data_IF_810186608022
#
_entry.id   IF_810186608022
#
_cell.length_a   1.000
_cell.length_b   1.000
_cell.length_c   1.000
_cell.angle_alpha   90.00
_cell.angle_beta   90.00
_cell.angle_gamma   90.00
#
_symmetry.space_group_name_H-M   'P 1'
#
loop_
_entity.id
_entity.type
_entity.pdbx_description
1 polymer ?
#
# COMPACT_ATOMS: atom_id res chain seq x y z
N UNK A 1 -59.85 42.61 7.14
CA UNK A 1 -60.47 41.22 7.81
C UNK A 1 -60.64 40.01 6.78
N UNK A 2 -59.34 39.21 6.67
CA UNK A 2 -58.95 38.13 6.44
C UNK A 2 -56.82 38.02 7.14
N UNK A 3 -57.80 37.16 8.29
CA UNK A 3 -56.93 35.37 8.11
C UNK A 3 -55.79 35.43 7.46
N UNK A 4 -54.69 35.05 7.53
CA UNK A 4 -54.25 33.70 9.05
C UNK A 4 -52.90 33.35 8.51
N UNK A 5 -52.48 32.20 9.21
CA UNK A 5 -50.91 31.64 9.21
C UNK A 5 -49.76 32.29 9.65
N UNK A 6 -49.34 32.11 11.30
CA UNK A 6 -48.96 30.80 11.47
C UNK A 6 -47.66 30.35 11.32
N UNK A 7 -46.41 30.58 11.51
CA UNK A 7 -45.31 30.29 12.27
C UNK A 7 -45.20 29.32 12.54
N UNK A 8 -44.06 27.69 11.86
CA UNK A 8 -44.27 26.65 12.13
C UNK A 8 -41.99 26.64 12.49
N UNK A 9 -42.46 26.42 13.75
CA UNK A 9 -41.11 25.97 14.58
C UNK A 9 -40.07 24.98 13.66
N UNK A 10 -38.85 25.28 13.17
CA UNK A 10 -38.10 24.46 12.53
C UNK A 10 -37.04 23.71 13.08
N UNK A 11 -37.70 22.48 13.84
CA UNK A 11 -36.87 21.64 14.13
C UNK A 11 -35.22 21.29 14.23
N UNK A 12 -33.90 21.41 14.09
CA UNK A 12 -32.61 21.29 13.44
C UNK A 12 -32.72 19.53 14.17
N UNK A 13 -32.36 18.83 13.15
CA UNK A 13 -32.21 17.51 13.45
C UNK A 13 -31.20 16.97 12.49
N UNK A 14 -29.72 17.82 12.86
CA UNK A 14 -28.68 16.55 12.81
C UNK A 14 -28.69 15.44 12.89
N UNK A 15 -28.52 15.02 11.83
CA UNK A 15 -28.56 12.88 11.66
C UNK A 15 -27.24 12.90 11.58
N UNK A 16 -27.01 12.36 12.54
CA UNK A 16 -25.99 11.23 12.45
C UNK A 16 -26.08 10.35 11.22
N UNK A 17 -24.78 10.36 10.65
CA UNK A 17 -24.41 9.72 9.11
C UNK A 17 -23.44 8.37 9.79
N UNK A 18 -24.19 7.46 9.73
CA UNK A 18 -23.07 6.46 9.85
C UNK A 18 -21.91 6.29 8.72
N UNK A 19 -20.86 6.07 9.52
CA UNK A 19 -19.49 5.93 8.49
C UNK A 19 -19.45 4.20 8.53
N UNK A 20 -20.06 3.73 7.25
CA UNK A 20 -20.08 2.59 6.80
C UNK A 20 -20.57 2.80 5.27
N UNK A 21 -19.89 3.05 4.17
CA UNK A 21 -19.77 3.42 2.68
C UNK A 21 -18.60 2.80 2.29
N UNK A 22 -18.17 1.51 2.46
CA UNK A 22 -18.19 0.74 1.36
C UNK A 22 -19.08 0.13 1.04
N UNK A 23 -19.76 0.33 -0.09
CA UNK A 23 -20.70 -1.03 -0.82
C UNK A 23 -21.32 0.04 -2.44
N UNK A 24 -20.26 0.06 -3.42
CA UNK A 24 -20.46 -0.01 -4.90
C UNK A 24 -21.08 -1.26 -4.96
N UNK A 25 -22.41 -1.24 -5.05
CA UNK A 25 -22.69 -2.50 -6.11
C UNK A 25 -22.41 -3.92 -5.83
N UNK A 26 -22.38 -4.61 -5.00
CA UNK A 26 -23.00 -6.00 -5.39
C UNK A 26 -23.42 -6.56 -3.56
N UNK A 27 -24.58 -6.92 -3.38
CA UNK A 27 -25.29 -7.36 -2.63
C UNK A 27 -25.35 -8.61 -2.41
N UNK A 28 -24.83 -9.54 -1.55
CA UNK A 28 -25.09 -10.91 -0.56
C UNK A 28 -24.09 -11.38 0.43
N UNK A 29 -23.28 -11.07 0.00
CA UNK A 29 -21.99 -11.78 1.16
C UNK A 29 -21.27 -11.33 2.39
N UNK A 30 -20.85 -9.87 2.13
CA UNK A 30 -20.20 -8.87 3.03
C UNK A 30 -18.93 -9.10 3.30
N UNK A 31 -18.15 -9.53 2.34
CA UNK A 31 -16.89 -9.58 1.68
C UNK A 31 -16.82 -8.46 0.56
N UNK A 32 -15.55 -8.10 0.66
CA UNK A 32 -15.06 -6.83 0.04
C UNK A 32 -15.00 -6.96 -1.67
N UNK A 33 -14.56 -6.78 -2.39
CA UNK A 33 -13.79 -6.93 -4.05
C UNK A 33 -13.49 -8.27 -4.20
N UNK A 34 -13.85 -9.07 -5.11
CA UNK A 34 -13.22 -10.12 -5.60
C UNK A 34 -11.69 -10.13 -6.22
N UNK A 35 -10.78 -10.99 -5.69
CA UNK A 35 -9.36 -10.94 -6.14
C UNK A 35 -9.82 -10.49 -7.74
N UNK A 36 -8.85 -9.46 -8.24
CA UNK A 36 -9.11 -9.14 -10.09
C UNK A 36 -10.28 -8.27 -10.40
N UNK A 37 -11.49 -8.05 -9.18
CA UNK A 37 -11.99 -7.22 -9.89
C UNK A 37 -11.79 -5.53 -9.59
N UNK A 38 -11.66 -4.61 -10.83
CA UNK A 38 -11.45 -3.35 -10.62
C UNK A 38 -12.51 -2.53 -10.02
N UNK A 39 -12.32 -1.53 -9.26
CA UNK A 39 -13.42 -0.81 -8.79
C UNK A 39 -13.43 1.11 -8.15
N UNK A 40 -14.09 1.51 -8.71
CA UNK A 40 -13.89 3.06 -8.45
C UNK A 40 -13.50 3.19 -6.83
N UNK A 41 -12.63 4.15 -6.50
CA UNK A 41 -12.43 4.52 -4.91
C UNK A 41 -13.23 5.61 -4.69
N UNK A 42 -14.72 5.15 -3.71
CA UNK A 42 -15.30 6.19 -3.32
C UNK A 42 -15.10 6.71 -1.74
N UNK A 43 -13.82 6.78 -1.35
CA UNK A 43 -13.30 6.61 0.40
C UNK A 43 -13.27 8.20 -0.27
N UNK A 44 -13.47 9.67 0.54
CA UNK A 44 -13.85 10.65 0.60
C UNK A 44 -14.24 11.11 -0.67
N UNK A 45 -13.84 12.28 -1.34
CA UNK A 45 -14.54 12.47 -2.44
C UNK A 45 -13.50 12.35 -3.88
N UNK A 46 -12.59 11.14 -3.37
CA UNK A 46 -11.97 10.83 -5.17
C UNK A 46 -12.67 10.73 -5.65
N UNK A 47 -12.19 11.01 -6.87
CA UNK A 47 -12.61 11.05 -8.85
C UNK A 47 -11.39 10.19 -9.15
N UNK A 48 -11.77 9.67 -10.24
CA UNK A 48 -10.89 8.76 -11.21
C UNK A 48 -9.45 7.93 -10.88
N UNK A 49 -10.05 7.39 -9.75
CA UNK A 49 -9.31 6.66 -9.06
C UNK A 49 -10.02 5.54 -8.90
N UNK A 50 -8.98 4.20 -9.40
CA UNK A 50 -9.45 2.72 -9.03
C UNK A 50 -8.87 2.07 -8.61
N UNK A 51 -9.06 1.01 -7.59
CA UNK A 51 -8.34 -0.28 -6.91
C UNK A 51 -8.72 -1.61 -7.34
N UNK A 52 -7.57 -1.97 -7.59
CA UNK A 52 -7.59 -3.49 -8.05
C UNK A 52 -7.41 -4.40 -6.94
N UNK A 53 -7.62 -5.93 -6.65
CA UNK A 53 -7.03 -6.68 -5.60
C UNK A 53 -6.47 -7.35 -6.56
N UNK A 54 -4.98 -7.46 -6.90
CA UNK A 54 -4.01 -8.33 -7.36
C UNK A 54 -4.12 -9.60 -7.35
N UNK A 55 -4.53 -10.48 -5.91
CA UNK A 55 -4.50 -11.38 -5.80
C UNK A 55 -3.36 -12.07 -5.15
N UNK A 56 -2.88 -11.21 -4.33
CA UNK A 56 -1.48 -11.82 -3.71
C UNK A 56 -1.18 -12.76 -3.13
N UNK A 57 -0.77 -13.56 -3.07
CA UNK A 57 0.01 -14.42 -2.38
C UNK A 57 -2.12 -15.71 -2.49
N UNK A 58 -2.49 -15.48 -3.72
CA UNK A 58 -3.98 -16.37 -3.53
C UNK A 58 -4.76 -15.80 -2.48
N UNK A 59 -4.43 -14.39 -1.60
CA UNK A 59 -5.12 -14.20 -0.48
C UNK A 59 -6.10 -12.79 -0.73
N UNK A 60 -7.11 -13.05 -0.50
CA UNK A 60 -8.07 -11.96 -0.76
C UNK A 60 -7.56 -10.55 0.27
N UNK A 61 -7.96 -9.35 -0.60
CA UNK A 61 -7.74 -8.20 0.20
C UNK A 61 -6.44 -8.10 0.86
N UNK A 62 -4.86 -8.63 0.00
CA UNK A 62 -3.74 -8.49 0.69
C UNK A 62 -2.85 -7.55 0.18
N UNK A 63 -3.23 -7.47 -1.48
CA UNK A 63 -2.11 -6.50 -2.72
C UNK A 63 -3.25 -5.90 -3.32
N UNK A 64 -3.25 -4.47 -3.30
CA UNK A 64 -3.46 -3.73 -4.04
C UNK A 64 -2.73 -2.72 -5.14
N UNK A 65 -3.19 -2.58 -6.12
CA UNK A 65 -2.77 -1.52 -7.30
C UNK A 65 -3.85 -0.53 -7.59
N UNK A 66 -3.64 0.45 -7.91
CA UNK A 66 -4.48 1.69 -8.10
C UNK A 66 -4.35 1.89 -9.89
N UNK A 67 -4.95 2.67 -10.40
CA UNK A 67 -5.58 3.25 -11.72
C UNK A 67 -6.00 4.74 -11.67
N UNK A 68 -4.97 5.64 -11.88
CA UNK A 68 -5.68 7.31 -11.90
C UNK A 68 -5.61 7.30 -13.64
N UNK A 69 -7.21 7.81 -14.21
CA UNK A 69 -7.40 7.70 -15.38
C UNK A 69 -7.54 9.30 -15.76
N UNK A 70 -6.81 9.71 -16.06
CA UNK A 70 -6.77 11.12 -16.40
C UNK A 70 -5.39 11.40 -18.05
N UNK A 71 -5.42 12.95 -18.34
CA UNK A 71 -4.88 12.73 -19.39
C UNK A 71 -3.52 12.19 -19.55
N UNK A 72 -3.04 11.56 -18.71
CA UNK A 72 -1.73 10.51 -18.40
C UNK A 72 -2.08 9.57 -17.63
N UNK A 73 -3.02 8.56 -17.86
CA UNK A 73 -2.91 7.48 -17.32
C UNK A 73 -2.53 7.16 -16.18
N UNK A 74 -2.40 6.57 -15.30
CA UNK A 74 -1.18 5.83 -14.21
C UNK A 74 -1.53 4.61 -13.60
N UNK A 75 -0.46 3.54 -13.40
CA UNK A 75 -0.66 2.52 -12.72
C UNK A 75 0.01 3.20 -11.27
N UNK A 76 -0.02 2.80 -10.08
CA UNK A 76 0.34 2.85 -8.85
C UNK A 76 0.37 1.08 -8.43
N UNK A 77 1.59 0.67 -7.96
CA UNK A 77 1.98 -0.58 -7.48
C UNK A 77 1.74 -1.95 -9.17
N UNK A 78 2.40 -2.33 -8.41
CA UNK A 78 2.23 -3.51 -9.84
C UNK A 78 2.33 -5.11 -9.02
N UNK A 79 2.12 -4.85 -7.74
CA UNK A 79 2.17 -6.75 -7.27
C UNK A 79 3.74 -7.38 -7.41
N UNK A 80 3.87 -8.52 -7.19
CA UNK A 80 4.56 -9.64 -7.18
C UNK A 80 4.71 -10.30 -8.25
N UNK A 81 4.23 -9.35 -9.06
CA UNK A 81 4.28 -9.34 -10.93
C UNK A 81 3.57 -10.85 -11.77
N UNK A 82 3.39 -11.96 -10.67
CA UNK A 82 2.79 -13.25 -11.32
C UNK A 82 1.16 -12.86 -11.69
N UNK A 83 0.29 -11.64 -11.45
CA UNK A 83 -0.89 -11.26 -11.96
C UNK A 83 -0.97 -10.01 -12.30
N UNK A 84 0.14 -9.41 -13.09
CA UNK A 84 -0.04 -8.52 -13.97
C UNK A 84 -0.62 -8.61 -15.12
N UNK A 85 -1.15 -9.24 -15.28
CA UNK A 85 -2.25 -9.31 -16.07
C UNK A 85 -3.57 -8.91 -16.14
N UNK A 86 -3.76 -8.79 -14.48
CA UNK A 86 -4.89 -8.52 -14.04
C UNK A 86 -4.88 -6.80 -14.05
N UNK A 87 -3.95 -6.38 -13.84
CA UNK A 87 -3.85 -4.88 -13.86
C UNK A 87 -4.00 -4.19 -15.11
N UNK A 88 -3.58 -5.12 -16.07
CA UNK A 88 -3.68 -5.04 -17.55
C UNK A 88 -5.17 -5.03 -18.15
N UNK A 89 -5.83 -6.40 -17.54
CA UNK A 89 -7.51 -6.17 -18.06
C UNK A 89 -8.44 -5.19 -17.23
N UNK A 90 -7.73 -4.42 -16.51
CA UNK A 90 -8.41 -3.36 -16.01
C UNK A 90 -8.25 -2.30 -16.48
N UNK A 91 -6.98 -1.93 -17.13
CA UNK A 91 -7.39 -1.16 -17.86
C UNK A 91 -7.75 -0.78 -18.87
N UNK A 92 -8.02 -2.22 -19.72
CA UNK A 92 -9.09 -2.51 -20.66
C UNK A 92 -10.21 -2.16 -20.14
N UNK A 93 -10.86 -2.57 -19.45
CA UNK A 93 -11.90 -2.60 -18.50
C UNK A 93 -12.64 -0.65 -18.50
N UNK A 94 -11.51 -0.05 -17.74
CA UNK A 94 -11.77 1.07 -17.76
C UNK A 94 -11.81 2.02 -18.99
N UNK A 95 -11.08 1.57 -20.67
CA UNK A 95 -10.86 1.52 -21.64
C UNK A 95 -9.87 2.50 -21.90
N UNK A 96 -9.01 2.12 -20.65
CA UNK A 96 -7.43 2.93 -21.22
C UNK A 96 -6.54 1.88 -22.11
N UNK A 97 -6.24 2.03 -23.64
CA UNK A 97 -5.31 1.17 -24.54
C UNK A 97 -3.55 0.88 -23.59
N UNK A 98 -3.38 -0.11 -24.15
CA UNK A 98 -1.84 0.10 -23.74
C UNK A 98 -0.58 0.96 -24.21
N UNK A 99 -1.14 1.56 -25.78
CA UNK A 99 -0.05 2.55 -26.11
C UNK A 99 -0.92 4.13 -25.35
N UNK A 100 -1.93 4.24 -24.57
CA UNK A 100 -2.17 5.18 -23.90
C UNK A 100 -1.55 5.55 -22.69
N UNK A 101 -1.32 4.52 -21.78
CA UNK A 101 -0.98 4.27 -20.22
C UNK A 101 0.67 4.81 -20.41
N UNK A 102 0.66 5.89 -19.55
CA UNK A 102 2.06 6.67 -19.46
C UNK A 102 2.99 6.20 -18.52
N UNK A 103 2.47 6.40 -17.49
CA UNK A 103 2.85 6.43 -16.24
C UNK A 103 2.76 4.97 -15.25
N UNK A 104 4.07 4.58 -14.61
CA UNK A 104 3.91 3.19 -13.90
C UNK A 104 4.66 3.73 -12.77
N UNK A 105 4.37 4.29 -11.51
CA UNK A 105 4.32 4.75 -10.24
C UNK A 105 5.06 3.87 -9.41
N UNK A 106 5.59 3.16 -9.01
CA UNK A 106 6.05 2.36 -7.65
C UNK A 106 6.56 2.91 -6.14
N UNK A 107 6.08 2.80 -4.99
CA UNK A 107 5.98 3.33 -3.89
C UNK A 107 7.42 3.06 -3.63
N UNK A 108 8.05 1.60 -3.59
CA UNK A 108 9.10 1.44 -3.36
C UNK A 108 9.78 -0.07 -4.15
N UNK A 109 11.04 -0.58 -4.37
CA UNK A 109 11.40 -1.56 -5.13
C UNK A 109 11.21 -3.14 -4.10
N UNK A 110 10.65 -3.00 -3.53
CA UNK A 110 10.39 -4.64 -2.61
C UNK A 110 9.76 -5.31 -3.80
N UNK A 111 9.73 -7.03 -4.34
CA UNK A 111 9.40 -7.26 -5.77
C UNK A 111 7.78 -7.49 -5.22
N UNK A 112 7.00 -7.16 -4.14
CA UNK A 112 5.45 -7.32 -3.61
C UNK A 112 4.91 -5.64 -4.53
N UNK A 113 5.86 -4.86 -4.68
CA UNK A 113 5.43 -3.46 -4.93
C UNK A 113 5.74 -3.51 -6.80
N UNK A 114 7.15 -3.61 -6.68
CA UNK A 114 7.98 -3.69 -8.59
C UNK A 114 8.14 -4.70 -9.05
N UNK A 115 7.15 -5.39 -8.58
CA UNK A 115 7.93 -7.20 -9.32
C UNK A 115 7.04 -7.26 -10.61
N UNK A 116 6.03 -6.47 -11.01
CA UNK A 116 5.07 -6.46 -12.04
C UNK A 116 5.54 -5.12 -13.04
N UNK A 117 6.39 -4.23 -12.57
CA UNK A 117 6.15 -3.26 -13.19
C UNK A 117 7.33 -3.32 -14.48
N UNK A 118 8.19 -4.19 -14.92
CA UNK A 118 9.04 -4.80 -16.24
C UNK A 118 7.79 -5.54 -16.92
N UNK A 119 7.03 -6.34 -16.60
CA UNK A 119 5.44 -7.03 -17.60
C UNK A 119 4.85 -5.77 -17.94
N UNK A 120 4.77 -4.78 -17.49
CA UNK A 120 3.49 -3.93 -17.44
C UNK A 120 4.43 -2.71 -18.60
N UNK A 121 5.53 -2.84 -18.30
CA UNK A 121 6.70 -1.60 -19.08
C UNK A 121 6.80 -2.33 -20.61
N UNK A 122 6.32 -3.24 -20.78
CA UNK A 122 7.06 -4.38 -21.83
C UNK A 122 5.71 -4.38 -22.67
N UNK A 123 4.55 -4.47 -22.05
CA UNK A 123 3.10 -4.86 -22.45
C UNK A 123 2.26 -3.45 -22.72
N UNK A 124 3.20 -2.15 -22.16
CA UNK A 124 2.36 -0.55 -22.47
C UNK A 124 3.53 0.16 -22.99
N UNK A 125 3.80 0.01 -24.17
CA UNK A 125 5.16 1.02 -24.86
C UNK A 125 5.37 2.00 -24.69
N UNK A 126 4.06 3.05 -24.09
CA UNK A 126 4.55 4.62 -24.25
C UNK A 126 4.87 4.97 -22.29
N UNK A 127 4.45 3.92 -21.60
CA UNK A 127 4.23 4.15 -20.17
C UNK A 127 6.20 4.32 -19.60
N UNK A 128 6.34 5.21 -18.63
CA UNK A 128 7.21 5.29 -18.47
C UNK A 128 7.49 4.54 -16.13
N UNK A 129 8.30 3.90 -16.09
CA UNK A 129 8.29 3.51 -14.69
C UNK A 129 9.59 4.61 -13.73
N UNK A 130 8.23 5.09 -13.18
CA UNK A 130 8.33 5.97 -12.12
C UNK A 130 8.86 5.32 -10.89
N UNK A 131 10.38 5.72 -10.00
CA UNK A 131 10.89 5.28 -8.72
C UNK A 131 11.88 6.09 -8.04
N UNK A 132 11.95 5.97 -7.14
CA UNK A 132 12.72 6.79 -6.09
C UNK A 132 14.51 6.35 -6.79
N UNK A 133 15.25 7.59 -7.00
CA UNK A 133 16.31 7.61 -7.47
C UNK A 133 17.27 6.58 -6.54
N UNK A 134 16.73 6.24 -5.21
CA UNK A 134 17.75 5.84 -4.08
C UNK A 134 17.14 4.14 -4.90
N UNK A 135 16.28 3.79 -5.86
CA UNK A 135 16.10 2.20 -5.93
C UNK A 135 16.00 2.10 -7.40
N UNK A 136 15.78 3.05 -8.23
CA UNK A 136 16.12 2.81 -9.98
C UNK A 136 17.02 1.99 -10.36
N UNK A 137 18.27 1.82 -9.78
CA UNK A 137 19.22 1.32 -10.76
C UNK A 137 19.02 -0.60 -10.79
N UNK A 138 18.26 -0.63 -9.57
CA UNK A 138 17.66 -2.06 -9.52
C UNK A 138 16.68 -2.68 -9.83
N UNK A 139 15.53 -1.95 -10.65
CA UNK A 139 15.11 -2.11 -11.40
C UNK A 139 15.87 -2.69 -13.59
N UNK A 140 16.99 -1.66 -13.48
CA UNK A 140 17.24 -1.90 -14.95
C UNK A 140 18.02 -3.55 -14.66
N UNK A 141 18.97 -4.17 -13.58
CA UNK A 141 19.17 -5.23 -12.82
C UNK A 141 18.73 -5.44 -11.63
N UNK A 142 17.41 -7.03 -11.86
CA UNK A 142 16.89 -6.77 -10.57
C UNK A 142 17.51 -7.99 -10.20
N UNK A 143 18.80 -8.77 -10.79
CA UNK A 143 19.29 -9.54 -9.69
C UNK A 143 19.68 -9.70 -8.51
N UNK A 144 20.17 -9.02 -8.02
CA UNK A 144 20.09 -8.44 -6.91
C UNK A 144 18.85 -8.84 -5.86
N UNK A 145 18.21 -7.64 -6.12
CA UNK A 145 16.29 -7.91 -5.44
C UNK A 145 15.93 -9.16 -5.36
N UNK A 146 15.87 -9.82 -6.68
CA UNK A 146 15.31 -11.57 -6.69
C UNK A 146 16.44 -12.19 -5.82
N UNK A 147 17.80 -12.15 -5.73
CA UNK A 147 18.71 -13.08 -4.69
C UNK A 147 18.03 -12.66 -3.14
N UNK A 148 17.96 -11.34 -2.93
CA UNK A 148 17.26 -10.52 -1.28
C UNK A 148 15.62 -11.01 -1.12
N UNK A 149 15.29 -11.02 -1.81
CA UNK A 149 14.01 -11.25 -1.39
C UNK A 149 13.33 -12.62 -1.54
N UNK A 150 14.38 -13.52 -2.47
CA UNK A 150 13.91 -15.56 -1.97
C UNK A 150 14.87 -15.62 -0.60
N UNK A 151 15.90 -14.92 -0.21
CA UNK A 151 16.51 -15.05 1.21
C UNK A 151 15.27 -14.55 2.31
N UNK A 152 14.79 -13.62 2.01
CA UNK A 152 14.15 -12.82 2.81
C UNK A 152 12.35 -13.86 3.14
N UNK A 153 11.64 -14.19 1.89
CA UNK A 153 10.43 -14.97 1.74
C UNK A 153 10.58 -15.90 1.47
N UNK A 154 11.51 -16.63 1.63
CA UNK A 154 11.30 -18.10 1.25
C UNK A 154 10.77 -18.77 0.61
N UNK A 155 9.67 -19.78 0.84
CA UNK A 155 9.39 -20.78 0.37
C UNK A 155 7.76 -20.13 -0.54
N UNK A 156 7.68 -18.32 0.12
CA UNK A 156 6.52 -17.85 -0.55
C UNK A 156 6.91 -17.01 -1.80
N UNK A 157 8.35 -17.33 -2.46
CA UNK A 157 9.00 -17.04 -3.64
C UNK A 157 7.81 -17.89 -4.54
N UNK A 158 7.46 -19.40 -4.21
CA UNK A 158 6.18 -19.80 -5.24
C UNK A 158 5.10 -19.25 -5.48
N UNK A 159 5.04 -17.94 -5.13
CA UNK A 159 3.39 -16.71 -5.46
C UNK A 159 4.43 -16.19 -6.58
N UNK A 160 5.82 -15.60 -6.47
CA UNK A 160 6.47 -14.77 -7.23
C UNK A 160 6.98 -14.91 -8.82
N UNK A 161 6.67 -14.74 -9.17
CA UNK A 161 7.86 -14.39 -10.67
C UNK A 161 9.06 -13.25 -10.37
N UNK A 162 10.08 -14.12 -11.39
CA UNK A 162 11.27 -13.25 -11.30
C UNK A 162 11.03 -12.33 -12.47
N UNK A 163 10.92 -10.66 -11.91
CA UNK A 163 10.90 -9.16 -12.68
C UNK A 163 11.38 -9.31 -14.35
N UNK A 164 11.03 -9.03 -14.96
CA UNK A 164 11.23 -8.44 -16.48
C UNK A 164 12.28 -7.31 -16.03
N UNK A 165 13.49 -6.89 -16.23
CA UNK A 165 14.38 -5.60 -16.31
C UNK A 165 13.83 -4.53 -17.39
N UNK A 166 13.90 -3.43 -16.56
CA UNK A 166 13.93 -2.23 -17.66
C UNK A 166 14.64 -1.55 -17.98
N UNK A 167 14.88 -1.07 -19.19
CA UNK A 167 15.31 -0.10 -20.12
C UNK A 167 15.87 1.28 -19.30
N UNK A 168 16.75 1.23 -19.03
CA UNK A 168 17.20 2.51 -18.51
C UNK A 168 16.63 3.89 -18.86
N UNK A 169 16.11 4.18 -20.37
CA UNK A 169 15.38 4.80 -20.48
C UNK A 169 14.31 5.02 -20.73
N UNK A 170 13.66 4.01 -19.84
CA UNK A 170 12.11 4.27 -19.31
C UNK A 170 12.28 4.12 -17.75
N UNK A 171 13.26 4.52 -17.56
CA UNK A 171 13.05 4.75 -16.05
C UNK A 171 13.17 5.92 -15.40
N UNK A 172 12.61 7.03 -14.57
CA UNK A 172 12.51 8.26 -14.98
C UNK A 172 12.76 7.66 -12.69
N UNK A 173 13.86 8.81 -12.70
CA UNK A 173 14.16 8.78 -11.07
C UNK A 173 13.21 10.00 -10.53
N UNK A 174 13.12 9.56 -9.22
CA UNK A 174 12.36 10.56 -8.54
C UNK A 174 13.38 10.85 -7.25
N UNK A 175 13.05 12.27 -6.63
CA UNK A 175 13.33 12.87 -5.58
C UNK A 175 12.31 13.51 -5.09
N UNK A 176 12.53 13.64 -3.25
CA UNK A 176 11.49 14.42 -2.67
C UNK A 176 11.26 15.67 -3.32
N UNK A 177 9.87 15.97 -3.09
CA UNK A 177 9.34 17.29 -3.69
C UNK A 177 9.42 17.55 -5.46
N UNK A 178 9.54 15.93 -5.78
CA UNK A 178 9.36 15.77 -7.43
C UNK A 178 8.02 15.65 -7.62
N UNK A 179 7.42 15.99 -8.86
CA UNK A 179 5.90 16.04 -9.17
C UNK A 179 5.38 15.13 -10.32
N UNK A 180 4.79 14.31 -10.67
CA UNK A 180 4.49 13.58 -11.86
C UNK A 180 3.29 13.89 -12.63
N UNK A 181 3.07 15.01 -13.34
CA UNK A 181 1.90 15.68 -13.56
C UNK A 181 0.89 14.58 -14.77
N UNK A 182 -0.43 14.26 -14.14
CA UNK A 182 -0.93 13.38 -14.98
C UNK A 182 -2.40 14.56 -15.63
N UNK A 183 -2.41 15.60 -15.23
CA UNK A 183 -3.86 16.44 -15.75
C UNK A 183 -4.47 16.70 -14.84
N UNK A 184 -5.66 16.56 -14.80
CA UNK A 184 -6.41 16.60 -13.49
C UNK A 184 -5.40 16.80 -11.85
N UNK A 185 -4.99 15.50 -11.99
CA UNK A 185 -4.22 14.60 -11.25
C UNK A 185 -2.51 15.12 -10.77
N UNK A 186 -2.07 14.64 -9.98
CA UNK A 186 -0.42 14.85 -10.09
C UNK A 186 -0.14 13.68 -8.72
N UNK A 187 0.79 12.90 -8.89
CA UNK A 187 1.55 12.35 -7.89
C UNK A 187 2.32 13.71 -7.18
N UNK A 188 2.87 14.11 -6.39
CA UNK A 188 3.81 14.69 -5.53
C UNK A 188 4.38 13.86 -4.53
N UNK A 189 5.98 13.87 -4.64
CA UNK A 189 6.42 12.70 -4.02
C UNK A 189 6.84 13.18 -2.58
N UNK A 190 6.90 12.40 -1.69
CA UNK A 190 7.51 12.52 -0.51
C UNK A 190 8.26 11.25 -0.44
N UNK A 191 9.34 11.88 0.24
CA UNK A 191 10.41 10.39 0.71
C UNK A 191 10.07 9.78 2.19
N UNK A 192 9.62 8.47 2.07
CA UNK A 192 9.42 8.05 3.64
C UNK A 192 10.11 7.18 3.52
N UNK A 193 11.49 7.08 4.01
CA UNK A 193 12.64 5.84 4.16
C UNK A 193 12.47 4.89 5.15
N UNK A 194 11.32 5.14 6.12
CA UNK A 194 11.64 3.68 7.48
C UNK A 194 11.30 2.27 7.10
N UNK A 195 10.23 2.37 6.14
CA UNK A 195 10.60 0.65 5.85
C UNK A 195 11.38 0.39 5.23
N UNK A 196 11.63 1.10 3.90
CA UNK A 196 12.74 0.64 2.88
C UNK A 196 13.37 2.31 2.50
N UNK A 197 15.15 2.28 2.43
CA UNK A 197 15.30 3.52 2.26
C UNK A 197 15.22 4.10 0.61
N UNK A 198 14.34 3.37 0.07
CA UNK A 198 14.17 3.84 -1.40
C UNK A 198 12.70 4.23 -1.34
N UNK A 199 11.82 3.96 -0.42
CA UNK A 199 10.54 4.32 -0.12
C UNK A 199 10.03 5.63 -0.45
N UNK A 200 9.25 6.40 -1.64
CA UNK A 200 8.35 7.27 -1.18
C UNK A 200 7.24 6.99 -1.04
N UNK A 201 5.83 8.15 -0.94
CA UNK A 201 4.89 8.08 -0.75
C UNK A 201 4.22 8.88 -1.63
N UNK A 202 3.00 8.85 -2.63
CA UNK A 202 2.73 9.95 -3.68
C UNK A 202 1.78 10.53 -2.92
N UNK A 203 1.18 11.83 -2.73
CA UNK A 203 0.35 12.68 -2.61
C UNK A 203 -0.39 12.74 -4.04
N UNK A 204 -1.60 12.58 -4.24
CA UNK A 204 -2.95 12.97 -5.38
C UNK A 204 -3.71 14.16 -4.04
N UNK A 205 -3.47 15.54 -4.29
CA UNK A 205 -3.92 16.13 -3.94
C UNK A 205 -5.65 17.08 -4.46
N UNK A 206 -5.60 16.46 -5.67
CA UNK A 206 -7.24 16.43 -6.46
C UNK A 206 -8.27 15.59 -5.49
N UNK A 207 -7.64 14.45 -5.22
CA UNK A 207 -8.43 13.68 -4.20
C UNK A 207 -8.10 13.62 -2.61
N UNK A 208 -7.40 14.56 -2.50
CA UNK A 208 -7.06 14.85 -0.86
C UNK A 208 -6.49 13.37 -0.61
N UNK A 209 -5.45 12.77 -1.42
CA UNK A 209 -5.48 11.25 -1.17
C UNK A 209 -3.78 11.22 -1.04
N UNK A 210 -3.29 9.75 0.02
CA UNK A 210 -1.94 9.54 -0.18
C UNK A 210 -1.54 8.26 -0.50
N UNK A 211 -1.19 7.76 -1.40
CA UNK A 211 -0.49 6.40 -1.87
C UNK A 211 0.71 6.19 -0.71
N UNK A 212 0.47 5.77 0.55
CA UNK A 212 1.49 5.09 1.29
C UNK A 212 2.05 3.96 1.22
N UNK A 213 1.99 3.45 -0.20
CA UNK A 213 3.33 2.04 0.26
C UNK A 213 2.87 1.29 1.51
N UNK A 214 3.87 1.26 2.50
CA UNK A 214 4.26 0.70 3.71
C UNK A 214 4.38 1.51 4.78
N UNK A 215 4.25 2.76 4.50
CA UNK A 215 4.34 4.01 5.40
C UNK A 215 3.75 4.06 6.15
N UNK A 216 2.58 3.46 5.90
CA UNK A 216 0.92 4.17 7.23
C UNK A 216 0.47 2.21 7.91
N UNK A 217 1.19 0.99 7.18
CA UNK A 217 1.67 -0.03 7.67
C UNK A 217 0.25 -1.26 6.40
N UNK A 218 -0.05 -2.36 6.95
CA UNK A 218 -1.44 -3.13 6.55
C UNK A 218 -2.07 -2.79 7.25
N UNK A 219 -3.42 -2.04 6.54
CA UNK A 219 -4.17 -1.93 6.86
C UNK A 219 -5.27 -3.40 6.64
N UNK A 220 -6.51 -3.61 7.37
CA UNK A 220 -6.99 -4.66 7.74
C UNK A 220 -8.71 -4.63 7.52
N UNK A 221 -9.52 -5.17 6.92
CA UNK A 221 -10.64 -4.26 6.67
C UNK A 221 -11.69 -5.12 6.94
N UNK A 222 -11.31 -5.94 7.44
CA UNK A 222 -12.21 -7.07 7.83
C UNK A 222 -12.43 -6.84 9.75
N UNK A 223 -10.89 -6.94 10.19
CA UNK A 223 -11.30 -6.36 11.58
C UNK A 223 -10.76 -4.92 12.04
N UNK A 224 -10.85 -4.20 10.78
CA UNK A 224 -10.85 -2.41 11.23
C UNK A 224 -9.67 -2.44 11.72
N UNK A 225 -8.47 -3.35 11.34
CA UNK A 225 -7.03 -2.98 12.27
C UNK A 225 -6.16 -2.25 11.11
N UNK A 226 -4.80 -1.96 12.12
CA UNK A 226 -3.65 -1.75 10.81
C UNK A 226 -2.44 -2.79 11.40
N UNK A 227 -1.46 -3.13 11.22
CA UNK A 227 -0.83 -4.37 11.11
C UNK A 227 0.61 -3.51 11.07
N UNK A 228 1.88 -3.96 11.64
CA UNK A 228 3.07 -3.79 11.30
C UNK A 228 4.33 -3.97 10.15
N UNK A 229 4.45 -3.54 9.25
CA UNK A 229 5.40 -3.58 8.43
C UNK A 229 7.19 -3.42 8.88
N UNK A 230 7.64 -4.54 8.74
CA UNK A 230 9.17 -4.03 9.74
C UNK A 230 9.54 -5.56 8.70
N UNK A 231 10.29 -5.44 7.47
CA UNK A 231 10.85 -6.08 6.73
C UNK A 231 11.97 -5.90 7.04
N UNK A 232 13.13 -7.14 6.93
CA UNK A 232 14.34 -7.26 6.94
C UNK A 232 15.22 -6.63 6.47
N UNK A 233 16.52 -6.73 6.61
CA UNK A 233 17.31 -5.66 6.49
C UNK A 233 16.97 -4.30 6.47
N UNK A 234 15.73 -3.43 5.83
CA UNK A 234 16.02 -2.15 6.07
C UNK A 234 15.42 -1.20 7.02
N UNK A 235 14.20 -1.96 7.79
CA UNK A 235 13.38 -1.23 8.50
C UNK A 235 14.37 -0.77 9.36
N UNK A 236 13.86 0.86 9.92
CA UNK A 236 14.41 1.47 11.10
C UNK A 236 13.11 2.09 11.56
N UNK A 237 12.78 1.64 13.04
CA UNK A 237 11.68 2.40 13.71
C UNK A 237 11.82 4.12 13.79
N UNK A 238 12.79 4.08 13.85
CA UNK A 238 12.95 6.19 14.10
C UNK A 238 12.18 6.99 12.91
N UNK A 239 13.00 6.32 12.30
CA UNK A 239 12.56 6.83 10.55
C UNK A 239 11.02 6.31 10.07
N UNK A 240 10.66 5.55 10.33
CA UNK A 240 9.27 4.76 10.38
C UNK A 240 8.15 5.90 10.78
N UNK A 241 8.94 6.12 12.30
CA UNK A 241 7.90 7.06 12.99
C UNK A 241 7.99 8.54 12.43
N UNK A 242 8.81 9.23 11.79
CA UNK A 242 9.15 9.95 10.83
C UNK A 242 8.35 10.31 9.87
N UNK A 243 8.33 9.39 9.51
CA UNK A 243 7.36 9.14 7.72
C UNK A 243 5.95 9.19 8.41
N UNK A 244 5.51 8.84 9.77
CA UNK A 244 4.10 8.90 10.29
C UNK A 244 3.87 10.21 10.45
N UNK A 245 4.93 10.79 11.01
CA UNK A 245 4.54 12.18 10.96
C UNK A 245 4.69 13.10 10.07
N UNK A 246 5.40 12.66 8.86
CA UNK A 246 5.31 13.25 7.59
C UNK A 246 3.54 13.03 7.10
N UNK A 247 3.17 11.94 6.92
CA UNK A 247 1.70 11.86 6.72
C UNK A 247 0.22 12.49 7.11
N UNK A 248 1.39 13.02 8.77
CA UNK A 248 0.52 13.87 9.34
C UNK A 248 0.38 15.18 9.01
N UNK A 249 1.69 15.65 8.13
CA UNK A 249 1.64 16.68 8.22
C UNK A 249 0.79 17.52 6.91
N UNK A 250 0.94 16.15 5.19
CA UNK A 250 0.24 16.02 4.84
C UNK A 250 -1.50 16.20 5.06
N UNK A 251 -1.72 15.89 6.05
CA UNK A 251 -3.22 15.99 6.46
C UNK A 251 -4.39 15.26 5.79
N UNK A 252 -4.36 13.94 4.68
CA UNK A 252 -5.00 13.81 4.02
C UNK A 252 -6.43 13.34 4.29
N UNK A 253 -7.19 13.20 3.73
CA UNK A 253 -8.69 12.68 4.02
C UNK A 253 -8.59 11.27 3.55
N UNK A 254 -7.81 10.81 3.26
CA UNK A 254 -7.85 9.20 2.17
C UNK A 254 -6.62 8.77 2.07
N UNK A 255 -6.21 7.74 3.18
CA UNK A 255 -4.67 6.55 2.76
C UNK A 255 -5.37 5.62 1.50
N UNK A 256 -4.56 5.40 0.91
CA UNK A 256 -4.61 4.72 -0.42
C UNK A 256 -3.47 3.38 0.32
N UNK A 257 -3.53 2.25 0.88
CA UNK A 257 -2.73 1.26 1.05
C UNK A 257 -2.21 -0.21 0.18
N UNK A 258 -1.22 0.07 -0.43
CA UNK A 258 -0.67 -1.01 -1.05
C UNK A 258 -0.74 -2.70 -0.56
N UNK A 259 -1.31 -2.40 1.10
CA UNK A 259 -1.68 -3.85 1.51
C UNK A 259 -2.69 -3.86 1.81
N UNK A 260 -3.77 -3.41 1.04
CA UNK A 260 -5.19 -3.93 0.61
C UNK A 260 -6.18 -2.52 0.30
N UNK A 261 -5.89 -1.65 -0.06
CA UNK A 261 -6.51 -0.50 -0.31
C UNK A 261 -7.18 0.48 0.29
N UNK A 262 -8.08 1.57 -0.45
CA UNK A 262 -8.16 2.68 0.23
C UNK A 262 -9.20 3.16 1.67
N UNK A 263 -9.01 3.70 1.99
CA UNK A 263 -9.31 4.09 3.85
C UNK A 263 -9.47 5.44 3.70
N UNK A 264 -11.15 6.05 3.80
CA UNK A 264 -11.42 7.56 4.15
C UNK A 264 -11.06 7.83 5.68
N UNK A 265 -10.19 8.66 6.18
CA UNK A 265 -9.30 8.92 7.56
C UNK A 265 -10.35 10.36 8.12
N UNK A 266 -10.09 11.34 6.87
CA UNK A 266 -11.07 12.59 7.07
C UNK A 266 -10.05 13.43 7.70
N UNK A 267 -10.72 13.52 9.17
CA UNK A 267 -10.47 14.49 10.43
C UNK A 267 -9.92 13.32 11.39
N UNK A 268 -9.97 12.16 11.11
CA UNK A 268 -9.48 11.10 12.15
C UNK A 268 -7.73 10.60 11.45
N UNK A 269 -7.22 11.30 10.40
CA UNK A 269 -6.36 11.05 9.72
C UNK A 269 -4.71 11.03 10.76
N UNK A 270 -4.64 11.93 11.59
CA UNK A 270 -3.99 11.74 12.71
C UNK A 270 -3.85 10.64 13.91
N UNK A 271 -5.06 10.29 14.17
CA UNK A 271 -5.50 9.12 15.18
C UNK A 271 -5.27 7.81 14.45
N UNK A 272 -5.51 7.66 13.01
CA UNK A 272 -5.34 5.94 12.12
C UNK A 272 -3.74 6.12 12.09
N UNK A 273 -2.67 7.46 12.05
CA UNK A 273 -1.61 7.41 11.73
C UNK A 273 -1.05 6.82 12.92
N UNK A 274 -1.33 7.48 14.09
CA UNK A 274 -0.71 7.41 15.68
C UNK A 274 -1.63 5.71 16.24
N UNK A 275 -2.26 5.51 15.25
CA UNK A 275 -2.31 3.93 15.63
C UNK A 275 -1.45 3.38 15.06
N UNK A 276 -0.80 3.12 14.03
CA UNK A 276 0.09 2.55 13.29
C UNK A 276 1.65 2.97 14.07
N UNK A 277 1.97 3.58 14.35
CA UNK A 277 2.76 4.53 15.06
C UNK A 277 3.20 3.16 16.41
N UNK A 278 1.83 3.56 17.32
CA UNK A 278 1.62 2.61 18.33
C UNK A 278 1.80 1.38 18.27
N UNK A 279 1.33 0.74 17.10
CA UNK A 279 1.26 -0.87 16.53
C UNK A 279 2.83 -1.29 16.45
N UNK A 280 3.61 -0.51 15.29
CA UNK A 280 4.97 -0.39 15.22
C UNK A 280 5.97 -0.68 16.83
N UNK A 281 5.76 0.74 17.67
CA UNK A 281 6.00 0.37 18.70
C UNK A 281 6.10 -0.56 19.65
N UNK A 282 5.03 -1.20 19.75
CA UNK A 282 4.56 -2.04 20.51
C UNK A 282 5.09 -3.22 19.76
N UNK A 283 5.09 -3.75 18.64
CA UNK A 283 5.92 -4.77 18.14
C UNK A 283 7.40 -4.77 18.28
N UNK A 284 8.02 -3.73 18.35
CA UNK A 284 9.15 -3.90 18.30
C UNK A 284 9.91 -4.34 19.81
N UNK A 285 8.62 -3.78 20.88
CA UNK A 285 8.76 -4.21 22.05
C UNK A 285 8.33 -5.40 22.86
N UNK A 286 7.99 -6.04 21.66
CA UNK A 286 7.60 -7.43 21.79
C UNK A 286 8.71 -8.23 21.12
N UNK A 287 8.96 -8.31 20.24
CA UNK A 287 10.36 -8.61 19.66
C UNK A 287 11.41 -8.55 20.30
N UNK A 288 12.02 -7.38 21.07
CA UNK A 288 13.03 -7.26 21.79
C UNK A 288 13.05 -7.84 22.75
N UNK A 289 11.74 -7.69 23.87
CA UNK A 289 11.30 -8.50 24.77
C UNK A 289 11.67 -10.35 25.03
N UNK A 290 11.06 -10.21 23.73
CA UNK A 290 11.14 -12.04 23.51
C UNK A 290 12.77 -12.24 22.78
N UNK A 291 13.34 -11.62 22.75
CA UNK A 291 15.13 -11.70 22.33
C UNK A 291 16.05 -11.80 23.79
N UNK A 292 14.94 -11.15 24.74
CA UNK A 292 15.85 -11.13 26.08
C UNK A 292 15.37 -12.50 26.72
N UNK A 293 13.95 -12.96 26.86
CA UNK A 293 13.66 -14.63 26.98
C UNK A 293 14.04 -15.84 26.60
N UNK A 294 13.89 -15.66 25.42
CA UNK A 294 14.39 -16.83 24.64
C UNK A 294 15.93 -16.98 24.16
N UNK A 295 16.39 -18.19 23.25
CA UNK A 295 17.86 -18.74 23.11
C UNK A 295 18.76 -18.11 22.53
N UNK A 296 18.06 -17.80 21.22
CA UNK A 296 18.20 -17.28 20.06
C UNK A 296 17.27 -16.66 18.98
N UNK A 297 17.79 -16.04 18.37
CA UNK A 297 16.79 -14.96 17.47
C UNK A 297 15.79 -15.87 16.63
N UNK A 298 16.43 -17.77 16.42
CA UNK A 298 15.43 -18.50 15.47
C UNK A 298 14.09 -18.70 16.76
N UNK A 299 14.68 -18.90 17.74
CA UNK A 299 13.84 -19.17 18.69
C UNK A 299 12.38 -17.99 18.64
N UNK A 300 13.51 -16.80 18.35
CA UNK A 300 12.24 -15.77 18.61
C UNK A 300 10.98 -15.70 17.63
N UNK A 301 12.13 -15.72 16.01
CA UNK A 301 10.98 -16.04 14.95
C UNK A 301 10.15 -17.14 14.61
N UNK A 302 10.35 -18.13 15.95
CA UNK A 302 9.57 -19.44 15.20
C UNK A 302 8.39 -19.40 16.50
N UNK A 303 8.42 -18.34 17.61
CA UNK A 303 7.61 -17.95 18.49
C UNK A 303 6.06 -17.08 17.68
N UNK A 304 7.03 -16.22 17.37
CA UNK A 304 5.75 -14.96 16.39
C UNK A 304 5.23 -16.00 15.00
N UNK A 305 5.57 -16.24 14.81
CA UNK A 305 5.51 -17.60 13.40
C UNK A 305 4.52 -18.65 14.01
N UNK A 306 4.36 -18.91 14.90
CA UNK A 306 3.35 -20.09 15.55
C UNK A 306 2.38 -19.15 16.84
N UNK A 307 2.05 -17.94 17.05
CA UNK A 307 1.16 -17.28 17.62
C UNK A 307 0.89 -15.67 17.32
N UNK A 308 0.63 -15.89 15.72
CA UNK A 308 0.32 -14.88 14.85
C UNK A 308 -1.72 -14.90 15.19
N UNK A 309 -2.27 -13.95 15.02
CA UNK A 309 -3.71 -14.04 15.36
C UNK A 309 -3.97 -13.67 13.80
N UNK A 310 -3.57 -13.31 12.69
CA UNK A 310 -4.52 -13.29 11.39
C UNK A 310 -4.60 -14.50 10.63
N UNK A 311 -4.40 -15.78 11.62
CA UNK A 311 -4.65 -17.08 11.14
C UNK A 311 -6.27 -17.22 10.07
N UNK A 312 -7.06 -16.59 10.86
CA UNK A 312 -8.48 -16.65 10.25
C UNK A 312 -8.80 -15.39 8.99
N UNK A 313 -7.48 -14.59 8.50
CA UNK A 313 -7.95 -13.43 7.98
C UNK A 313 -7.01 -14.00 6.88
N UNK A 314 -5.67 -14.01 6.48
CA UNK A 314 -4.85 -14.47 5.78
C UNK A 314 -4.69 -16.07 5.54
N UNK A 315 -5.10 -16.73 6.52
CA UNK A 315 -4.94 -18.29 6.32
C UNK A 315 -3.58 -18.02 7.24
N UNK A 316 -3.28 -19.57 7.78
CA UNK A 316 -2.11 -19.98 8.95
C UNK A 316 -0.58 -19.52 7.98
N UNK A 317 -0.35 -20.25 6.65
CA UNK A 317 0.64 -20.00 5.75
C UNK A 317 0.90 -18.15 5.55
N UNK A 318 0.12 -17.74 5.07
CA UNK A 318 0.62 -16.05 4.85
C UNK A 318 0.64 -15.74 6.39
N UNK A 319 -0.26 -15.67 7.10
CA UNK A 319 0.04 -15.21 8.63
C UNK A 319 0.99 -15.67 9.21
N UNK A 320 1.57 -16.55 9.12
CA UNK A 320 2.78 -17.06 9.64
C UNK A 320 3.97 -16.84 8.91
N UNK A 321 4.34 -16.37 7.62
CA UNK A 321 5.29 -15.82 6.80
C UNK A 321 5.19 -14.41 6.73
N UNK A 322 3.88 -13.62 6.88
CA UNK A 322 4.38 -12.21 7.76
C UNK A 322 4.62 -12.15 8.74
N UNK A 323 4.44 -12.74 9.57
CA UNK A 323 5.08 -12.71 11.34
C UNK A 323 6.92 -12.80 11.19
N UNK A 324 6.83 -14.03 10.36
CA UNK A 324 8.42 -14.45 10.18
C UNK A 324 9.43 -12.83 9.56
N UNK A 325 8.64 -12.50 8.39
CA UNK A 325 9.45 -11.53 8.10
C UNK A 325 9.84 -10.31 9.02
N UNK A 326 8.45 -10.01 9.60
CA UNK A 326 8.23 -8.37 10.04
C UNK A 326 9.53 -9.15 11.61
N UNK A 327 9.27 -10.01 12.21
CA UNK A 327 10.60 -10.37 13.61
C UNK A 327 12.11 -10.31 13.08
N UNK A 328 12.32 -10.91 11.93
CA UNK A 328 13.39 -10.48 11.04
C UNK A 328 14.21 -9.56 11.06
N UNK A 329 12.99 -8.20 10.45
CA UNK A 329 13.15 -6.86 10.14
C UNK A 329 13.27 -6.41 11.99
N UNK A 330 12.75 -6.61 12.97
CA UNK A 330 12.73 -6.37 14.65
C UNK A 330 14.58 -6.42 14.81
N UNK A 331 14.67 -7.84 14.42
CA UNK A 331 15.70 -8.20 14.80
C UNK A 331 17.01 -7.88 14.38
N UNK A 332 16.83 -7.54 12.89
CA UNK A 332 18.20 -6.90 12.27
C UNK A 332 18.05 -5.16 12.64
N UNK A 333 16.97 -4.48 12.85
CA UNK A 333 17.20 -3.33 13.91
C UNK A 333 17.70 -3.06 15.01
N UNK A 334 17.38 -4.14 16.31
CA UNK A 334 17.73 -4.05 16.90
C UNK A 334 19.17 -4.29 17.34
N UNK A 335 20.13 -5.42 16.50
CA UNK A 335 21.25 -5.76 15.89
C UNK A 335 21.83 -4.47 15.72
N UNK A 336 21.26 -3.52 14.87
CA UNK A 336 22.07 -2.06 14.51
C UNK A 336 21.86 -1.08 15.90
N UNK A 337 21.18 -1.36 16.21
CA UNK A 337 21.29 -0.01 17.64
C UNK A 337 22.26 -0.17 18.71
N UNK A 338 22.46 -1.65 18.87
CA UNK A 338 23.62 -1.80 19.84
C UNK A 338 25.09 -1.95 19.70
#
# INVERSE_FOLDING_TARGET
>A
MCDGESAGDGTDRRSDRDDSFYLGRRRDTGMGPDIGDVFEVTAGDCTDCYCLDTGMYDTEAYGAAYILDDERPAVVETGIGTNHDRILEALDELGIGRDELEVIAVTHIHLDHAGGAGYLAEACPNADVYVSAAGAGLLADPSRLVAGTKDAVGDQWQYYVEPTPIDDDRIVELEDGDVVDLGEHELRVHEAPGHAFHQVVFEDPANDAVFVGDAAGIWVPETEEVRETSPPSDFDLEQCLADVELLKEIDPDVLLYTHFGPRAVGDAAAAALDAYADVLEKWVDAVESKRDELEDDAAVIDHFAETDEMVDVWGAEKASAEAVLNTRGVLGFLERRD
#
